data_IF_769629287773
#
_entry.id   IF_769629287773
#
_cell.length_a   1.000
_cell.length_b   1.000
_cell.length_c   1.000
_cell.angle_alpha   90.00
_cell.angle_beta   90.00
_cell.angle_gamma   90.00
#
_symmetry.space_group_name_H-M   'P 1'
#
loop_
_entity.id
_entity.type
_entity.pdbx_description
1 polymer ?
#
# COMPACT_ATOMS: atom_id res chain seq x y z
N UNK A 1 -9.18 -4.14 10.68
CA UNK A 1 -9.79 -3.15 9.81
C UNK A 1 -10.79 -3.03 8.53
N UNK A 2 -11.98 -2.98 8.62
CA UNK A 2 -13.18 -2.84 6.88
C UNK A 2 -13.12 -1.81 6.99
N UNK A 3 -12.68 -1.79 5.34
CA UNK A 3 -12.61 -0.87 4.90
C UNK A 3 -13.96 -0.98 3.76
N UNK A 4 -14.88 -0.24 3.53
CA UNK A 4 -15.90 -0.25 2.62
C UNK A 4 -14.98 -0.37 1.24
N UNK A 5 -14.99 -1.18 0.47
CA UNK A 5 -14.73 -0.85 -1.11
C UNK A 5 -15.61 -0.19 -1.84
N UNK A 6 -16.79 -0.12 -0.88
CA UNK A 6 -18.21 0.96 -2.01
C UNK A 6 -18.19 2.59 -2.07
N UNK A 7 -16.53 3.10 -1.91
CA UNK A 7 -16.69 4.70 -1.82
C UNK A 7 -14.79 4.42 -2.36
N UNK A 8 -14.38 4.34 -3.82
CA UNK A 8 -13.82 4.74 -4.25
C UNK A 8 -14.08 6.25 -4.81
N UNK A 9 -15.15 7.36 -4.34
CA UNK A 9 -15.22 7.95 -5.07
C UNK A 9 -14.81 9.79 -4.10
N UNK A 10 -14.22 9.05 -2.73
CA UNK A 10 -13.40 9.90 -1.83
C UNK A 10 -12.05 10.32 -2.14
N UNK A 11 -11.38 9.83 -3.41
CA UNK A 11 -9.51 9.97 -3.54
C UNK A 11 -9.79 10.81 -4.90
N UNK A 12 -10.85 11.42 -5.43
CA UNK A 12 -11.25 12.60 -6.95
C UNK A 12 -10.02 13.66 -6.83
N UNK A 13 -9.07 13.57 -7.15
CA UNK A 13 -8.10 14.55 -7.25
C UNK A 13 -7.17 15.41 -6.23
N UNK A 14 -7.15 14.44 -4.90
CA UNK A 14 -6.54 14.84 -3.88
C UNK A 14 -5.00 13.63 -4.29
N UNK A 15 -3.71 14.89 -4.16
CA UNK A 15 -2.23 14.47 -3.87
C UNK A 15 -2.21 14.95 -2.18
N UNK A 16 -2.00 13.52 -2.03
CA UNK A 16 -1.81 13.60 -0.18
C UNK A 16 -0.53 12.42 0.26
N UNK A 17 0.38 13.27 0.94
CA UNK A 17 1.53 12.86 1.46
C UNK A 17 1.09 11.79 2.93
N UNK A 18 1.54 10.36 3.23
CA UNK A 18 0.92 10.04 4.58
C UNK A 18 1.89 8.99 5.08
N UNK A 19 1.91 9.20 6.33
CA UNK A 19 3.06 8.59 7.38
C UNK A 19 2.43 7.19 8.34
N UNK A 20 3.05 6.60 8.70
CA UNK A 20 2.62 5.99 9.63
C UNK A 20 1.76 6.83 11.09
N UNK A 21 2.56 7.27 11.48
CA UNK A 21 2.14 8.08 12.66
C UNK A 21 1.22 8.76 12.41
N UNK A 22 1.03 9.47 11.34
CA UNK A 22 -0.70 10.14 11.15
C UNK A 22 -1.97 9.06 11.06
N UNK A 23 -1.33 7.72 10.47
CA UNK A 23 -2.24 6.96 10.81
C UNK A 23 -2.38 6.30 12.10
N UNK A 24 -1.95 5.93 12.80
CA UNK A 24 -2.14 5.73 14.15
C UNK A 24 -2.25 6.84 14.73
N UNK A 25 -2.59 8.02 14.30
CA UNK A 25 -3.44 9.11 14.83
C UNK A 25 -5.03 9.25 14.94
N UNK A 26 -5.20 8.89 13.46
CA UNK A 26 -6.07 9.01 13.08
C UNK A 26 -7.29 7.56 13.63
N UNK A 27 -6.55 6.56 14.69
CA UNK A 27 -6.97 4.96 14.95
C UNK A 27 -7.09 4.75 16.10
N UNK A 28 -6.65 6.63 17.18
CA UNK A 28 -6.82 6.35 18.35
C UNK A 28 -8.38 6.65 18.43
N UNK A 29 -8.95 6.92 18.04
CA UNK A 29 -10.51 6.97 18.45
C UNK A 29 -11.04 5.34 18.33
N UNK A 30 -10.39 4.37 17.83
CA UNK A 30 -10.72 3.61 17.94
C UNK A 30 -9.70 2.43 18.99
N UNK A 31 -9.81 2.20 20.00
CA UNK A 31 -9.18 1.61 20.97
C UNK A 31 -8.44 0.68 21.02
N UNK A 32 -7.23 0.57 20.03
CA UNK A 32 -6.22 -0.63 20.62
C UNK A 32 -4.73 0.08 20.99
N UNK A 33 -4.65 -0.14 22.04
CA UNK A 33 -3.08 0.61 22.36
C UNK A 33 -2.05 0.26 21.81
N UNK A 34 -1.02 0.85 22.30
CA UNK A 34 0.35 0.79 21.22
C UNK A 34 1.16 -0.97 21.32
N UNK A 35 1.13 -1.56 20.32
CA UNK A 35 1.65 -2.34 19.57
C UNK A 35 3.03 -2.35 19.64
N UNK A 36 3.35 -2.60 20.89
CA UNK A 36 5.02 -2.40 21.24
C UNK A 36 5.75 -3.72 21.30
N UNK A 37 4.91 -4.75 21.51
CA UNK A 37 5.93 -6.41 21.59
C UNK A 37 5.37 -6.97 20.43
N UNK A 38 6.54 -7.47 19.86
CA UNK A 38 6.67 -8.57 18.60
C UNK A 38 6.66 -9.81 19.02
N UNK A 39 6.39 -10.03 20.12
CA UNK A 39 5.67 -11.27 20.83
C UNK A 39 3.96 -11.56 20.17
N UNK A 40 3.65 -10.27 20.59
CA UNK A 40 1.58 -10.19 20.86
C UNK A 40 1.84 -10.85 18.93
N UNK A 41 2.50 -10.67 17.83
CA UNK A 41 2.30 -11.12 16.71
C UNK A 41 2.08 -12.91 16.11
N UNK A 42 2.39 -13.68 17.72
CA UNK A 42 2.55 -14.84 17.11
C UNK A 42 1.17 -15.40 17.37
N UNK A 43 -0.28 -15.10 18.25
CA UNK A 43 -1.69 -15.27 17.97
C UNK A 43 -2.20 -14.53 16.93
N UNK A 44 -1.79 -13.25 17.51
CA UNK A 44 -2.45 -12.13 15.94
C UNK A 44 -2.04 -12.46 14.72
N UNK A 45 -1.12 -13.70 14.41
CA UNK A 45 -0.61 -14.05 12.98
C UNK A 45 -1.56 -15.10 12.10
N UNK A 46 -2.41 -15.39 12.50
CA UNK A 46 -3.26 -16.79 12.15
C UNK A 46 -4.68 -15.95 11.70
N UNK A 47 -4.46 -14.61 12.37
CA UNK A 47 -5.89 -13.30 11.87
C UNK A 47 -6.27 -12.72 10.89
N UNK A 48 -7.01 -12.74 10.14
CA UNK A 48 -7.61 -12.24 8.70
C UNK A 48 -7.01 -10.88 8.88
N UNK A 49 -5.90 -10.44 8.28
CA UNK A 49 -5.63 -9.07 8.47
C UNK A 49 -6.61 -8.39 6.35
N UNK A 50 -6.60 -9.16 5.84
CA UNK A 50 -7.45 -9.20 4.07
C UNK A 50 -8.34 -9.74 3.75
N UNK A 51 -9.14 -9.27 2.88
CA UNK A 51 -10.17 -9.97 1.98
C UNK A 51 -10.24 -9.18 0.90
N UNK A 52 -9.70 -10.39 -0.55
CA UNK A 52 -10.04 -9.37 -1.78
C UNK A 52 -10.57 -10.37 -2.64
N UNK A 53 -11.51 -9.58 -3.55
CA UNK A 53 -12.56 -10.60 -4.32
C UNK A 53 -11.83 -10.63 -5.71
N UNK A 54 -11.72 -11.73 -6.06
CA UNK A 54 -11.58 -12.10 -7.48
C UNK A 54 -12.65 -11.93 -8.43
N UNK A 55 -12.53 -11.94 -9.92
CA UNK A 55 -14.10 -12.58 -10.79
C UNK A 55 -13.80 -13.83 -10.88
N UNK A 56 -14.72 -14.52 -10.39
CA UNK A 56 -14.80 -16.11 -10.27
C UNK A 56 -15.47 -16.72 -12.01
N UNK A 57 -14.70 -17.70 -12.07
CA UNK A 57 -15.29 -18.06 -13.75
C UNK A 57 -16.55 -18.49 -13.57
N UNK A 58 -17.46 -18.63 -12.49
CA UNK A 58 -18.91 -18.61 -12.36
C UNK A 58 -19.64 -17.69 -12.47
N UNK A 59 -19.02 -16.21 -12.55
CA UNK A 59 -20.09 -15.45 -12.14
C UNK A 59 -20.02 -14.71 -11.07
N UNK A 60 -19.81 -15.47 -10.01
CA UNK A 60 -19.85 -15.58 -8.51
C UNK A 60 -17.95 -14.74 -8.20
N UNK A 61 -17.88 -13.71 -7.33
CA UNK A 61 -16.92 -13.37 -6.80
C UNK A 61 -15.87 -14.41 -5.90
N UNK A 62 -15.01 -15.02 -5.47
CA UNK A 62 -13.83 -15.60 -4.81
C UNK A 62 -13.68 -14.80 -4.17
N UNK A 63 -13.59 -14.81 -2.55
CA UNK A 63 -13.05 -13.96 -1.46
C UNK A 63 -11.88 -15.05 -1.13
N UNK A 64 -10.39 -14.24 -1.70
CA UNK A 64 -8.83 -14.97 -0.79
C UNK A 64 -8.40 -13.80 0.20
N UNK A 65 -8.84 -15.04 1.61
CA UNK A 65 -8.18 -14.74 2.66
C UNK A 65 -7.19 -14.39 2.65
N UNK A 66 -6.11 -13.37 3.42
CA UNK A 66 -4.72 -12.85 3.78
C UNK A 66 -4.84 -12.77 5.70
N UNK A 67 -3.68 -13.91 6.05
CA UNK A 67 -3.31 -13.75 7.31
C UNK A 67 -2.84 -12.82 7.25
N UNK A 68 -2.34 -11.77 8.89
CA UNK A 68 -1.22 -10.85 9.05
C UNK A 68 0.11 -11.38 8.62
N UNK A 69 0.21 -12.63 9.42
CA UNK A 69 1.46 -13.48 8.87
C UNK A 69 1.85 -13.70 7.32
N UNK A 70 0.64 -13.64 6.05
CA UNK A 70 0.83 -14.07 5.12
C UNK A 70 1.16 -12.56 4.46
N UNK A 71 0.62 -11.74 4.77
CA UNK A 71 1.15 -10.13 4.56
C UNK A 71 2.62 -10.02 5.01
N UNK A 72 2.57 -9.94 5.69
CA UNK A 72 4.43 -10.19 6.42
C UNK A 72 5.63 -10.66 6.25
N UNK A 73 5.07 -12.04 5.82
CA UNK A 73 6.13 -12.96 5.04
C UNK A 73 6.16 -12.17 3.56
N UNK A 74 5.37 -11.71 2.78
CA UNK A 74 5.49 -11.39 1.42
C UNK A 74 6.41 -9.29 1.73
N UNK A 75 5.99 -8.83 2.17
CA UNK A 75 6.59 -7.75 2.42
C UNK A 75 8.09 -7.54 3.16
N UNK A 76 8.80 -8.68 4.16
CA UNK A 76 9.57 -9.52 4.59
C UNK A 76 10.48 -9.76 3.43
N UNK A 77 9.92 -10.48 2.24
CA UNK A 77 11.17 -11.11 1.57
C UNK A 77 11.08 -9.55 0.51
N UNK A 78 9.82 -8.92 0.04
CA UNK A 78 10.19 -7.26 -0.68
C UNK A 78 11.16 -6.33 -0.05
N UNK A 79 11.44 -6.56 1.06
CA UNK A 79 12.16 -5.33 1.97
C UNK A 79 13.73 -5.91 1.46
N UNK A 80 13.93 -7.29 1.51
CA UNK A 80 15.29 -8.05 1.48
C UNK A 80 15.95 -8.14 0.10
N UNK A 81 14.55 -8.28 -1.16
CA UNK A 81 14.94 -8.39 -2.38
C UNK A 81 15.43 -6.58 -3.04
N UNK A 82 14.38 -5.48 -2.41
CA UNK A 82 14.25 -4.42 -3.04
C UNK A 82 14.26 -3.62 -1.62
N UNK A 83 15.79 -3.65 -1.06
CA UNK A 83 15.71 -2.44 0.22
C UNK A 83 15.50 -1.01 -0.20
N UNK A 84 14.74 -0.31 0.82
CA UNK A 84 14.77 1.15 0.39
C UNK A 84 16.11 1.82 0.33
N UNK A 85 16.29 2.31 -0.44
CA UNK A 85 18.11 3.33 -0.25
C UNK A 85 17.99 4.28 0.62
N UNK A 86 18.78 5.42 1.50
CA UNK A 86 18.54 6.15 2.06
C UNK A 86 17.60 7.24 1.58
N UNK A 87 17.90 7.60 -0.03
CA UNK A 87 17.12 8.83 -0.34
C UNK A 87 16.06 8.59 -0.97
N UNK A 88 15.26 7.23 -0.75
CA UNK A 88 13.71 6.36 -0.76
C UNK A 88 13.06 6.68 0.31
N UNK A 89 12.75 8.16 1.12
CA UNK A 89 11.94 8.85 1.85
C UNK A 89 10.20 9.00 1.38
N UNK A 90 10.18 9.14 -0.11
CA UNK A 90 8.62 8.65 -0.58
C UNK A 90 8.70 7.79 -1.60
N UNK A 91 7.26 6.97 -1.21
CA UNK A 91 7.35 6.20 -2.13
C UNK A 91 5.86 6.63 -2.83
N UNK A 92 5.39 5.41 -3.58
CA UNK A 92 4.12 5.98 -4.33
C UNK A 92 2.94 4.77 -4.35
N UNK A 93 1.48 4.86 -3.73
CA UNK A 93 0.32 4.27 -3.75
C UNK A 93 -0.41 4.63 -4.87
N UNK A 94 -0.41 4.17 -6.31
CA UNK A 94 -1.77 4.49 -7.29
C UNK A 94 -2.22 3.54 -7.78
N UNK A 95 -2.34 2.40 -6.65
CA UNK A 95 -2.90 1.01 -7.29
C UNK A 95 -4.51 0.84 -6.59
N UNK A 96 -5.47 0.54 -7.03
CA UNK A 96 -6.93 0.43 -6.76
C UNK A 96 -6.51 -0.41 -5.44
N UNK A 97 -7.42 -0.37 -4.17
CA UNK A 97 -7.57 -0.75 -3.15
C UNK A 97 -7.95 -2.65 -3.30
N UNK A 98 -9.21 -2.88 -4.45
CA UNK A 98 -8.90 -4.06 -4.52
C UNK A 98 -8.32 -4.93 -5.36
N UNK A 99 -7.04 -4.50 -5.63
CA UNK A 99 -6.09 -5.30 -6.00
C UNK A 99 -4.78 -5.49 -5.24
N UNK A 100 -3.94 -6.90 -5.33
CA UNK A 100 -3.44 -7.22 -4.03
C UNK A 100 -2.21 -6.66 -3.91
N UNK A 101 -1.93 -5.51 -4.76
CA UNK A 101 -0.42 -4.61 -5.03
C UNK A 101 -0.55 -3.58 -4.23
N UNK A 102 -1.80 -2.84 -3.99
CA UNK A 102 -2.31 -1.73 -2.88
C UNK A 102 -1.60 -2.17 -1.63
N UNK A 103 -1.90 -3.59 -1.00
CA UNK A 103 -1.47 -3.95 0.25
C UNK A 103 0.16 -3.54 0.18
N UNK A 104 1.38 -3.67 -0.62
CA UNK A 104 2.49 -3.62 -0.60
C UNK A 104 2.65 -2.69 -1.07
N UNK A 105 2.55 -1.63 -1.48
CA UNK A 105 2.46 0.00 -1.95
C UNK A 105 2.12 0.48 -0.79
N UNK A 106 0.71 0.43 -0.03
CA UNK A 106 0.43 0.97 1.41
C UNK A 106 1.46 0.62 2.42
N UNK A 107 1.93 -1.07 2.95
CA UNK A 107 2.38 -1.45 4.42
C UNK A 107 3.87 -1.58 3.97
N UNK A 108 4.20 -1.99 2.78
CA UNK A 108 6.23 -1.56 2.59
C UNK A 108 6.56 -0.76 2.80
N UNK A 109 6.32 0.33 2.41
CA UNK A 109 6.96 2.02 2.95
C UNK A 109 6.75 2.33 4.33
N UNK A 110 4.84 2.29 5.01
CA UNK A 110 4.72 2.67 6.11
C UNK A 110 5.63 2.15 7.19
N UNK A 111 5.83 0.77 7.37
CA UNK A 111 5.82 0.00 8.41
C UNK A 111 7.74 0.24 8.30
N UNK A 112 8.38 0.56 7.17
CA UNK A 112 9.86 1.29 7.01
C UNK A 112 10.14 2.57 7.52
N UNK A 113 8.68 3.17 7.84
CA UNK A 113 8.83 4.86 8.50
C UNK A 113 9.23 5.66 7.41
N UNK A 114 8.54 5.46 6.03
CA UNK A 114 8.52 6.17 4.54
C UNK A 114 7.04 6.82 4.53
N UNK A 115 7.37 7.96 3.68
CA UNK A 115 6.36 8.54 3.62
C UNK A 115 5.37 7.85 2.18
N UNK A 116 3.91 8.02 2.16
CA UNK A 116 3.48 7.64 0.63
C UNK A 116 2.97 9.11 -0.12
N UNK A 117 2.84 8.93 -1.09
CA UNK A 117 2.25 9.67 -2.02
C UNK A 117 1.58 9.28 -2.94
N UNK A 118 0.24 9.37 -2.56
CA UNK A 118 -0.98 8.85 -3.31
C UNK A 118 -1.40 9.57 -4.60
N UNK A 119 -1.86 8.74 -5.51
CA UNK A 119 -1.72 9.04 -7.08
C UNK A 119 -3.11 9.13 -7.67
N UNK A 120 -3.63 10.31 -7.59
CA UNK A 120 -4.87 10.40 -8.20
C UNK A 120 -5.07 8.97 -9.63
N UNK A 121 -6.52 8.91 -9.89
CA UNK A 121 -6.91 7.59 -10.91
C UNK A 121 -6.34 8.06 -12.24
N UNK A 122 -6.90 9.24 -12.28
CA UNK A 122 -7.09 9.77 -13.59
C UNK A 122 -5.70 10.01 -13.71
N UNK A 123 -4.58 10.45 -13.02
CA UNK A 123 -3.16 10.77 -13.24
C UNK A 123 -2.46 9.66 -13.50
N UNK A 124 -2.83 8.21 -12.97
CA UNK A 124 -2.32 7.05 -13.23
C UNK A 124 -2.52 6.45 -14.26
N UNK A 125 -3.23 7.00 -15.33
CA UNK A 125 -3.38 6.70 -16.51
C UNK A 125 -2.95 7.64 -17.52
N UNK A 126 -2.08 8.66 -17.31
CA UNK A 126 -1.79 9.82 -18.05
C UNK A 126 -0.19 10.05 -17.58
N UNK A 127 0.96 8.86 -18.56
CA UNK A 127 2.08 8.88 -18.45
C UNK A 127 3.14 10.30 -18.14
N UNK A 128 2.74 11.09 -18.62
CA UNK A 128 3.15 12.59 -18.74
C UNK A 128 3.26 13.14 -17.82
N UNK A 129 1.79 13.30 -17.16
CA UNK A 129 0.97 13.96 -15.74
C UNK A 129 1.86 13.04 -14.29
N UNK A 130 1.86 11.85 -14.68
CA UNK A 130 2.28 11.13 -13.60
C UNK A 130 3.91 11.54 -13.46
N UNK A 131 4.80 11.16 -14.62
CA UNK A 131 6.45 11.47 -14.63
C UNK A 131 6.56 13.20 -13.97
N UNK A 132 5.49 14.03 -14.21
CA UNK A 132 5.43 15.41 -14.22
C UNK A 132 5.51 15.24 -12.08
N UNK A 133 4.39 14.44 -11.67
CA UNK A 133 4.34 14.79 -10.79
C UNK A 133 5.03 13.97 -9.41
N UNK A 134 5.54 13.00 -10.06
CA UNK A 134 6.78 12.15 -9.25
C UNK A 134 8.20 13.10 -9.39
N UNK A 135 8.60 13.68 -10.36
CA UNK A 135 9.44 14.44 -10.55
C UNK A 135 9.51 15.80 -9.70
N UNK A 136 7.79 16.49 -9.38
CA UNK A 136 8.10 17.57 -8.44
C UNK A 136 7.76 17.44 -7.10
N UNK A 137 7.32 15.95 -6.50
CA UNK A 137 7.75 15.32 -5.21
C UNK A 137 8.70 14.71 -5.12
N UNK A 138 10.28 14.78 -5.75
CA UNK A 138 11.34 14.03 -5.89
C UNK A 138 11.27 12.85 -5.48
N UNK A 139 9.75 11.81 -5.73
CA UNK A 139 10.52 10.45 -5.64
C UNK A 139 11.54 9.81 -6.29
N UNK A 140 12.25 9.30 -5.04
CA UNK A 140 13.15 8.24 -5.84
C UNK A 140 13.11 6.78 -5.77
N UNK A 141 11.84 6.76 -5.58
CA UNK A 141 11.39 4.91 -5.55
C UNK A 141 12.10 4.19 -6.70
N UNK A 142 12.52 2.68 -6.57
CA UNK A 142 12.81 2.12 -7.69
C UNK A 142 11.84 1.39 -8.08
N UNK A 143 10.65 0.89 -7.62
CA UNK A 143 10.22 -0.13 -7.75
C UNK A 143 8.61 0.59 -8.06
N UNK A 144 7.97 1.28 -9.20
CA UNK A 144 6.92 1.30 -9.67
C UNK A 144 5.73 0.17 -10.06
N UNK A 145 5.39 -0.89 -9.38
CA UNK A 145 4.71 -1.39 -10.47
C UNK A 145 3.31 -1.20 -11.04
N UNK A 146 3.60 -0.98 -12.86
CA UNK A 146 2.04 -0.66 -13.27
C UNK A 146 1.52 -1.67 -14.15
N UNK A 147 0.47 -2.15 -13.29
CA UNK A 147 -0.25 -3.15 -13.20
C UNK A 147 -0.36 -3.79 -15.25
N UNK A 148 0.64 -4.64 -15.57
CA UNK A 148 0.77 -4.98 -17.04
C UNK A 148 2.19 -4.71 -17.92
N UNK A 149 3.38 -3.90 -16.98
CA UNK A 149 4.32 -3.86 -17.51
C UNK A 149 5.37 -3.15 -16.27
N UNK A 150 6.44 -4.26 -16.34
CA UNK A 150 7.19 -3.26 -15.40
C UNK A 150 7.86 -2.25 -15.92
N UNK A 151 7.93 -1.17 -14.99
CA UNK A 151 8.61 -0.15 -15.06
C UNK A 151 9.67 0.45 -13.93
N UNK A 152 10.50 -0.22 -14.00
CA UNK A 152 11.66 0.73 -13.54
C UNK A 152 12.14 1.48 -13.85
N UNK A 153 11.62 2.83 -13.10
CA UNK A 153 12.45 4.36 -12.75
C UNK A 153 13.47 4.19 -12.22
N UNK A 154 14.35 4.18 -12.72
CA UNK A 154 15.83 4.27 -12.13
C UNK A 154 16.14 6.06 -12.03
N UNK A 155 16.32 6.66 -11.12
CA UNK A 155 17.58 7.61 -10.94
C UNK A 155 18.57 7.68 -10.39
#
# INVERSE_FOLDING_TARGET
VYIPVSDTAGYEGLVSAVTYAELEHETRDLSAGPLTDLEMLTGASADLAIVLYTSGSTGVPKGVRLSHRTVLNRLRWQWRVFPYGPEESICVFKTALTFVDSVSEIWGPLLCGRTILVIPRDVTKDPERLVALLEQHRVCTRLLEIAGSHLVVAQ
#
